data_IF_480393725555
#
_entry.id   IF_480393725555
#
_cell.length_a   1.000
_cell.length_b   1.000
_cell.length_c   1.000
_cell.angle_alpha   90.00
_cell.angle_beta   90.00
_cell.angle_gamma   90.00
#
_symmetry.space_group_name_H-M   'P 1'
#
loop_
_entity.id
_entity.type
_entity.pdbx_description
1 polymer ?
#
# COMPACT_ATOMS: atom_id res chain seq x y z
N UNK A 1 -11.18 -5.43 13.67
CA UNK A 1 -10.15 -5.01 12.74
C UNK A 1 -10.06 -4.01 12.55
N UNK A 2 -8.88 -3.49 12.15
CA UNK A 2 -8.32 -2.12 11.75
C UNK A 2 -7.60 -1.88 10.07
N UNK A 3 -8.06 -0.81 9.46
CA UNK A 3 -8.00 -0.97 7.95
C UNK A 3 -7.27 0.59 7.69
N UNK A 4 -6.40 0.31 7.08
CA UNK A 4 -5.48 1.54 6.84
C UNK A 4 -5.29 1.56 5.54
N UNK A 5 -4.72 2.94 4.77
CA UNK A 5 -5.50 2.84 3.19
C UNK A 5 -4.39 4.53 2.90
N UNK A 6 -4.38 4.35 1.91
CA UNK A 6 -4.17 5.85 0.90
C UNK A 6 -4.85 6.50 -0.02
N UNK A 7 -5.50 7.49 -0.26
CA UNK A 7 -6.27 7.74 -1.39
C UNK A 7 -5.35 9.40 -2.06
N UNK A 8 -5.31 8.98 -3.43
CA UNK A 8 -4.34 10.64 -4.57
C UNK A 8 -3.07 10.49 -3.56
N UNK A 9 -2.58 12.15 -3.87
CA UNK A 9 -1.58 12.56 -3.61
C UNK A 9 -1.60 13.86 -2.26
N UNK A 10 -2.15 13.66 -1.47
CA UNK A 10 -2.34 14.57 -0.39
C UNK A 10 -0.80 15.34 0.17
N UNK A 11 0.38 14.96 -0.14
CA UNK A 11 1.55 15.33 0.05
C UNK A 11 1.58 15.34 1.65
N UNK A 12 1.32 14.88 2.62
CA UNK A 12 1.67 15.10 3.83
C UNK A 12 0.91 15.95 4.64
N UNK A 13 -0.55 16.70 4.43
CA UNK A 13 -1.41 17.54 4.99
C UNK A 13 -2.78 16.88 4.76
N UNK A 14 -3.58 17.22 5.80
CA UNK A 14 -4.96 16.91 5.43
C UNK A 14 -5.75 17.73 4.30
N UNK A 15 -6.51 16.65 3.35
CA UNK A 15 -7.18 17.33 2.30
C UNK A 15 -8.40 16.59 1.74
N UNK A 16 -9.88 17.20 2.12
CA UNK A 16 -10.92 16.87 1.79
C UNK A 16 -10.98 15.82 0.96
N UNK A 17 -10.57 16.50 -0.15
CA UNK A 17 -10.83 15.64 -1.48
C UNK A 17 -10.43 14.15 -1.78
N UNK A 18 -9.10 13.93 -0.54
CA UNK A 18 -8.88 13.02 -0.76
C UNK A 18 -9.08 12.14 1.29
N UNK A 19 -9.83 12.29 1.19
CA UNK A 19 -10.53 11.52 3.04
C UNK A 19 -10.96 10.49 2.11
N UNK A 20 -10.66 9.42 2.98
CA UNK A 20 -11.17 7.93 2.74
C UNK A 20 -12.64 7.71 3.15
N UNK A 21 -13.43 8.86 4.08
CA UNK A 21 -14.77 8.98 4.56
C UNK A 21 -15.69 8.54 3.79
N UNK A 22 -15.74 8.81 1.95
CA UNK A 22 -16.62 8.41 1.09
C UNK A 22 -16.30 6.99 1.10
N UNK A 23 -15.47 5.99 1.51
CA UNK A 23 -15.71 4.69 1.03
C UNK A 23 -15.91 3.83 2.08
N UNK A 24 -16.53 4.78 3.72
CA UNK A 24 -17.17 4.15 4.42
C UNK A 24 -18.67 3.40 3.85
N UNK A 25 -19.88 4.30 3.40
CA UNK A 25 -20.84 3.42 3.35
C UNK A 25 -20.58 2.88 1.77
N UNK A 26 -20.00 2.34 0.99
CA UNK A 26 -20.14 1.23 0.46
C UNK A 26 -19.34 0.25 0.86
N UNK A 27 -18.44 0.47 1.73
CA UNK A 27 -17.63 -1.05 2.51
C UNK A 27 -18.81 -1.29 3.43
N UNK A 28 -19.43 -0.66 3.95
CA UNK A 28 -20.76 -1.47 5.08
C UNK A 28 -21.76 -1.94 4.15
N UNK A 29 -21.67 -1.41 3.21
CA UNK A 29 -23.19 -1.98 2.36
C UNK A 29 -22.45 -3.48 1.97
N UNK A 30 -21.04 -3.35 1.55
CA UNK A 30 -20.01 -4.70 1.17
C UNK A 30 -20.26 -6.16 1.74
N UNK A 31 -19.42 -5.22 3.51
CA UNK A 31 -20.08 -6.27 4.48
C UNK A 31 -21.00 -7.11 5.10
N UNK A 32 -22.08 -5.70 5.11
CA UNK A 32 -23.28 -5.74 5.78
C UNK A 32 -23.45 -5.91 7.21
N UNK A 33 -21.91 -4.64 7.81
CA UNK A 33 -21.87 -4.81 9.34
C UNK A 33 -21.83 -3.37 8.97
N UNK A 34 -21.45 -2.08 11.01
CA UNK A 34 -21.26 -1.14 10.24
C UNK A 34 -19.10 -0.69 10.38
N UNK A 35 -19.24 0.14 9.81
CA UNK A 35 -17.59 0.27 10.06
C UNK A 35 -17.29 1.93 10.73
N UNK A 36 -16.79 1.94 11.92
CA UNK A 36 -15.97 2.97 12.79
C UNK A 36 -14.90 3.64 11.94
N UNK A 37 -15.62 4.75 11.28
CA UNK A 37 -14.17 5.67 11.05
C UNK A 37 -13.50 7.05 11.46
N UNK A 38 -12.18 6.21 11.43
CA UNK A 38 -11.43 7.32 12.66
C UNK A 38 -10.97 8.69 12.17
N UNK A 39 -10.63 9.60 13.14
CA UNK A 39 -10.68 11.06 12.27
C UNK A 39 -9.35 11.00 12.41
N UNK A 40 -8.13 10.14 12.15
CA UNK A 40 -7.34 10.36 11.76
C UNK A 40 -6.27 8.58 11.89
N UNK A 41 -5.31 8.43 11.64
CA UNK A 41 -4.26 6.89 10.89
C UNK A 41 -3.67 6.99 12.19
N UNK A 42 -3.24 7.69 13.24
CA UNK A 42 -2.10 7.71 14.59
C UNK A 42 -3.06 8.77 15.45
N UNK A 43 -1.90 8.55 17.26
CA UNK A 43 -2.79 9.26 17.73
C UNK A 43 -3.73 8.59 19.20
N UNK A 44 -3.96 9.79 20.23
CA UNK A 44 -4.72 9.16 21.66
C UNK A 44 -6.07 8.27 20.95
N UNK A 45 -6.50 9.38 19.93
CA UNK A 45 -8.07 9.57 20.10
C UNK A 45 -8.72 8.21 19.29
N UNK A 46 -7.74 7.32 18.19
CA UNK A 46 -7.61 6.62 17.21
C UNK A 46 -7.22 5.27 18.51
N UNK A 47 -6.32 5.37 19.25
CA UNK A 47 -5.94 4.32 19.90
C UNK A 47 -7.50 4.27 21.14
N UNK A 48 -7.78 5.19 21.40
CA UNK A 48 -8.53 5.17 22.67
C UNK A 48 -10.00 4.79 21.61
N UNK A 49 -10.56 4.85 19.98
CA UNK A 49 -11.45 4.08 19.10
C UNK A 49 -11.10 2.82 18.80
N UNK A 50 -9.82 2.52 18.91
CA UNK A 50 -9.40 1.09 18.73
C UNK A 50 -9.62 -0.01 19.90
N UNK A 51 -9.30 0.83 21.25
CA UNK A 51 -9.32 -0.41 22.35
C UNK A 51 -10.74 -0.32 22.85
N UNK A 52 -11.86 0.39 22.43
CA UNK A 52 -12.78 0.43 22.76
C UNK A 52 -13.63 -0.31 22.03
N UNK A 53 -13.46 -0.64 21.14
CA UNK A 53 -14.10 -1.45 19.82
C UNK A 53 -14.38 -3.25 20.51
N UNK A 54 -15.67 -2.95 20.15
CA UNK A 54 -16.47 -4.40 20.25
C UNK A 54 -15.49 -5.49 19.38
N UNK A 55 -15.91 -6.78 19.94
CA UNK A 55 -14.98 -7.86 19.22
C UNK A 55 -16.25 -8.03 18.14
N UNK A 56 -14.90 -8.20 16.29
CA UNK A 56 -15.41 -8.16 15.45
C UNK A 56 -16.02 -6.94 14.48
N UNK A 57 -15.77 -6.10 15.07
CA UNK A 57 -15.70 -4.34 14.44
C UNK A 57 -14.39 -4.35 13.64
N UNK A 58 -15.40 -3.15 12.57
CA UNK A 58 -14.45 -2.69 11.75
C UNK A 58 -14.02 -1.56 11.91
N UNK A 59 -12.38 -0.79 11.86
CA UNK A 59 -12.66 0.26 12.10
C UNK A 59 -11.58 0.79 10.44
N UNK A 60 -11.93 1.63 9.59
CA UNK A 60 -11.02 2.30 8.95
C UNK A 60 -10.67 4.06 9.53
N UNK A 61 -9.09 3.68 9.29
CA UNK A 61 -8.46 4.48 9.22
C UNK A 61 -8.46 6.00 8.28
N UNK A 62 -7.93 7.13 8.76
CA UNK A 62 -8.05 7.99 7.83
C UNK A 62 -6.94 7.53 7.10
N UNK A 63 -6.53 8.95 6.07
CA UNK A 63 -5.51 8.27 4.78
C UNK A 63 -4.09 8.73 5.24
N UNK A 64 -3.36 7.63 5.18
CA UNK A 64 -2.25 7.48 5.88
C UNK A 64 -1.17 8.67 5.33
N UNK A 65 -1.67 9.07 4.05
CA UNK A 65 -0.78 10.49 3.25
C UNK A 65 -0.78 11.85 3.58
N UNK A 66 -2.07 11.63 4.75
CA UNK A 66 -2.13 12.81 5.44
C UNK A 66 -0.82 13.37 6.24
N UNK A 67 -0.12 12.07 7.00
CA UNK A 67 1.10 12.22 7.37
C UNK A 67 2.12 12.15 6.17
N UNK A 68 3.32 13.26 6.50
CA UNK A 68 4.56 13.14 5.87
C UNK A 68 5.16 12.21 5.93
N UNK A 69 5.28 11.57 7.20
CA UNK A 69 5.79 10.36 7.73
C UNK A 69 5.45 8.90 7.40
N UNK A 70 4.35 8.91 6.33
CA UNK A 70 3.78 7.84 5.42
C UNK A 70 4.94 7.71 4.49
N UNK A 71 5.18 8.41 3.50
CA UNK A 71 5.74 8.73 2.25
C UNK A 71 7.68 9.27 2.75
N UNK A 72 7.59 9.29 4.01
CA UNK A 72 9.09 10.03 4.72
C UNK A 72 9.40 11.56 3.81
N UNK A 73 8.44 12.19 2.77
CA UNK A 73 8.55 13.17 2.15
C UNK A 73 7.37 13.98 1.63
N UNK A 74 7.40 14.90 1.57
CA UNK A 74 6.45 15.42 0.40
C UNK A 74 7.08 16.37 -0.30
N UNK A 75 5.89 16.62 -1.54
CA UNK A 75 6.31 17.88 -2.51
C UNK A 75 5.08 19.41 -2.16
N UNK A 76 5.48 20.13 -2.09
CA UNK A 76 4.80 21.51 -2.12
C UNK A 76 4.36 21.80 -3.79
N UNK A 77 3.53 23.05 -3.79
CA UNK A 77 3.02 23.67 -5.11
C UNK A 77 3.76 23.71 -6.05
N UNK A 78 5.29 24.32 -5.67
CA UNK A 78 6.11 24.43 -6.48
C UNK A 78 7.11 23.13 -6.71
N UNK A 79 7.40 22.23 -6.07
CA UNK A 79 8.00 20.90 -6.34
C UNK A 79 8.84 20.71 -5.62
N UNK A 80 9.55 21.69 -4.53
CA UNK A 80 10.26 21.44 -3.72
C UNK A 80 9.90 20.60 -2.18
N UNK A 81 10.81 19.55 -2.39
CA UNK A 81 11.04 18.17 -1.25
C UNK A 81 11.34 18.19 -0.40
N UNK A 82 10.65 18.82 0.32
CA UNK A 82 10.48 18.44 2.10
C UNK A 82 10.42 17.07 2.95
N UNK A 83 11.58 16.30 3.59
CA UNK A 83 11.85 15.27 4.05
C UNK A 83 11.11 15.10 5.62
N UNK A 84 10.08 14.62 6.11
CA UNK A 84 10.34 13.86 7.06
C UNK A 84 10.65 13.98 8.28
N UNK A 85 11.28 14.24 9.36
CA UNK A 85 12.51 14.46 10.43
C UNK A 85 12.33 12.45 10.47
N UNK A 86 13.25 11.79 11.14
CA UNK A 86 13.58 10.58 11.01
C UNK A 86 12.71 10.48 12.40
N UNK A 87 12.73 11.11 13.18
CA UNK A 87 12.17 10.95 14.77
C UNK A 87 10.75 10.38 14.18
N UNK A 88 10.07 11.35 13.92
CA UNK A 88 8.81 11.95 13.73
C UNK A 88 8.65 10.16 13.00
N UNK A 89 8.81 9.90 12.03
CA UNK A 89 8.87 8.44 11.01
C UNK A 89 8.68 7.49 12.11
N UNK A 90 9.38 7.65 13.09
CA UNK A 90 9.65 6.38 13.90
C UNK A 90 8.49 6.35 14.97
N UNK A 91 8.24 7.61 15.54
CA UNK A 91 6.93 8.15 16.07
C UNK A 91 5.37 7.13 15.55
N UNK A 92 5.72 7.98 14.37
CA UNK A 92 4.15 7.12 13.68
C UNK A 92 4.22 5.77 13.07
N UNK A 93 5.43 5.55 13.07
CA UNK A 93 5.36 3.88 12.92
C UNK A 93 5.32 3.22 14.00
N UNK A 94 5.53 3.69 15.04
CA UNK A 94 5.08 3.28 16.82
C UNK A 94 3.66 3.36 16.90
N UNK A 95 3.14 4.35 16.39
CA UNK A 95 1.47 4.80 16.85
C UNK A 95 0.81 3.26 15.76
N UNK A 96 1.12 2.85 14.33
CA UNK A 96 1.01 2.52 13.63
C UNK A 96 0.76 0.66 14.16
N UNK A 97 2.07 0.14 14.71
CA UNK A 97 2.13 -0.98 15.59
C UNK A 97 1.65 -1.37 16.71
N UNK A 98 1.09 -0.20 16.87
CA UNK A 98 0.60 -0.20 18.69
C UNK A 98 -0.78 -0.20 18.45
N UNK A 99 -1.55 0.06 17.11
CA UNK A 99 -2.80 -0.80 16.87
C UNK A 99 -3.43 -2.09 16.85
N UNK A 100 -2.28 -3.06 16.74
CA UNK A 100 -2.96 -4.33 17.01
C UNK A 100 -1.96 -5.57 16.97
N UNK A 101 -1.94 -6.54 16.76
CA UNK A 101 -1.46 -7.68 17.22
C UNK A 101 -0.58 -8.62 16.01
N UNK A 102 -0.96 -8.32 14.82
CA UNK A 102 -0.77 -9.07 13.85
C UNK A 102 -1.49 -7.94 12.72
N UNK A 103 0.13 -8.06 11.76
CA UNK A 103 -0.14 -6.98 10.75
C UNK A 103 0.12 -7.99 8.84
N UNK A 104 -1.03 -7.63 8.80
CA UNK A 104 -1.81 -8.30 7.14
C UNK A 104 -1.32 -7.17 5.77
N UNK A 105 -0.82 -7.49 4.90
CA UNK A 105 -0.49 -6.85 3.95
C UNK A 105 -1.43 -7.12 2.96
N UNK A 106 -2.18 -6.53 2.61
CA UNK A 106 -2.62 -6.88 1.52
C UNK A 106 -2.85 -5.82 0.08
N UNK A 107 -1.80 -4.88 -0.10
CA UNK A 107 -1.50 -3.95 -0.94
C UNK A 107 -0.41 -3.83 -1.93
N UNK A 108 -0.44 -5.15 -2.73
CA UNK A 108 0.33 -5.26 -3.75
C UNK A 108 1.19 -4.26 -4.36
N UNK A 109 -0.03 -2.98 -5.02
CA UNK A 109 0.18 -2.02 -5.71
C UNK A 109 1.21 -0.89 -5.10
N UNK A 110 1.83 -1.43 -3.58
CA UNK A 110 2.56 -0.35 -3.04
C UNK A 110 3.76 -0.94 -2.50
N UNK A 111 3.84 -2.41 -2.51
CA UNK A 111 4.81 -2.72 -1.86
C UNK A 111 6.62 -2.80 -2.32
N UNK A 112 6.43 -2.28 -3.59
CA UNK A 112 7.83 -1.11 -4.07
C UNK A 112 8.09 -0.31 -3.50
N UNK A 113 7.21 0.44 -2.27
CA UNK A 113 8.04 1.62 -1.90
C UNK A 113 8.21 1.20 -0.47
N UNK A 114 9.12 1.92 -0.05
CA UNK A 114 9.59 1.66 1.23
C UNK A 114 8.57 3.12 2.31
N UNK A 115 8.03 2.82 2.32
CA UNK A 115 6.86 3.79 3.43
C UNK A 115 6.66 3.05 5.00
N UNK A 116 6.22 3.91 5.26
CA UNK A 116 5.99 3.67 6.70
C UNK A 116 5.22 2.34 7.13
N UNK A 117 3.77 2.61 6.44
CA UNK A 117 2.59 1.63 6.58
C UNK A 117 3.18 -0.14 6.12
N UNK A 118 4.40 0.00 4.95
CA UNK A 118 4.78 -1.33 4.30
C UNK A 118 5.94 -1.55 4.75
N UNK A 119 6.76 -1.16 5.10
CA UNK A 119 8.36 -1.58 6.00
C UNK A 119 8.45 -1.03 7.59
N UNK A 120 7.28 -0.22 8.17
CA UNK A 120 7.63 0.22 9.41
C UNK A 120 6.40 -0.47 10.64
N UNK A 121 5.51 -1.08 10.04
CA UNK A 121 5.08 -2.02 11.47
C UNK A 121 5.22 -2.92 12.28
N UNK A 122 5.76 -2.72 13.25
CA UNK A 122 6.90 -3.94 14.07
C UNK A 122 6.27 -4.90 14.83
N UNK A 123 5.35 -5.99 13.94
CA UNK A 123 4.40 -6.66 14.50
C UNK A 123 5.61 -7.88 14.22
N UNK A 124 5.44 -9.24 15.49
CA UNK A 124 6.57 -10.09 15.70
C UNK A 124 5.24 -11.52 13.78
N UNK A 125 4.16 -10.56 14.43
CA UNK A 125 3.96 -11.99 12.80
C UNK A 125 3.40 -10.78 11.80
N UNK A 126 3.90 -11.13 10.82
CA UNK A 126 3.60 -10.52 9.14
C UNK A 126 2.95 -10.96 8.39
N UNK A 127 1.94 -11.10 7.77
CA UNK A 127 1.71 -11.85 6.80
C UNK A 127 0.77 -11.14 5.12
N UNK A 128 0.84 -11.95 4.03
CA UNK A 128 0.43 -10.96 3.52
C UNK A 128 -1.37 -12.05 3.28
N UNK A 129 -1.94 -10.50 2.61
CA UNK A 129 -3.30 -10.62 2.58
C UNK A 129 -3.85 -11.59 1.35
N UNK A 130 -5.05 -11.94 0.81
CA UNK A 130 -5.72 -13.03 -0.29
C UNK A 130 -5.07 -12.44 -1.54
N UNK A 131 -5.23 -11.19 -2.16
CA UNK A 131 -5.12 -10.17 -2.99
C UNK A 131 -3.69 -10.16 -3.11
N UNK A 132 -2.22 -9.92 -1.81
CA UNK A 132 -1.38 -9.76 -2.07
C UNK A 132 -0.17 -11.47 -2.42
N UNK A 133 -0.86 -12.70 -1.59
CA UNK A 133 -0.58 -13.97 -1.67
C UNK A 133 -0.74 -14.01 -3.09
N UNK A 134 -2.16 -13.67 -3.77
CA UNK A 134 -2.59 -14.04 -4.86
C UNK A 134 -1.05 -13.71 -6.43
N UNK A 135 -0.92 -11.82 -6.28
CA UNK A 135 -0.11 -11.70 -6.73
C UNK A 135 1.32 -12.56 -6.62
N UNK A 136 1.77 -12.32 -5.60
CA UNK A 136 3.26 -13.10 -5.01
C UNK A 136 3.26 -14.28 -5.75
N UNK A 137 2.03 -15.35 -5.43
CA UNK A 137 2.20 -16.89 -5.40
C UNK A 137 2.56 -17.11 -7.61
N UNK A 138 1.63 -16.19 -8.32
CA UNK A 138 1.39 -15.61 -9.78
C UNK A 138 3.05 -15.27 -10.12
N UNK A 139 3.71 -14.60 -9.62
CA UNK A 139 4.97 -13.63 -9.88
C UNK A 139 5.73 -14.95 -9.69
N UNK A 140 5.73 -15.98 -8.76
CA UNK A 140 6.91 -16.75 -8.43
C UNK A 140 6.93 -18.17 -9.52
N UNK A 141 5.72 -18.33 -10.23
CA UNK A 141 5.46 -19.16 -10.79
C UNK A 141 6.00 -18.62 -12.57
N UNK A 142 5.75 -17.82 -12.26
CA UNK A 142 6.46 -16.99 -13.46
C UNK A 142 8.15 -16.55 -13.31
N UNK A 143 8.56 -15.88 -12.46
CA UNK A 143 9.82 -15.36 -12.66
C UNK A 143 10.63 -16.48 -12.04
N UNK A 144 10.49 -17.08 -10.96
CA UNK A 144 11.41 -18.62 -9.72
C UNK A 144 11.53 -19.79 -10.59
N UNK A 145 9.95 -20.08 -10.77
CA UNK A 145 10.58 -21.97 -11.56
C UNK A 145 8.85 -21.31 -12.53
N UNK A 146 9.26 -21.24 -13.84
CA UNK A 146 8.17 -21.17 -14.71
C UNK A 146 7.93 -22.26 -15.38
N UNK A 147 6.97 -23.21 -15.49
CA UNK A 147 6.44 -23.37 -16.61
C UNK A 147 6.93 -23.45 -18.15
N UNK A 148 8.18 -24.25 -18.47
CA UNK A 148 8.13 -23.82 -19.90
C UNK A 148 7.70 -24.73 -21.38
N UNK A 149 7.59 -24.22 -22.04
CA UNK A 149 8.12 -22.87 -22.60
C UNK A 149 7.43 -21.44 -22.23
N UNK A 150 7.89 -20.36 -21.48
CA UNK A 150 7.46 -19.39 -21.19
C UNK A 150 7.48 -18.45 -22.05
N UNK A 151 6.41 -17.76 -22.56
CA UNK A 151 6.31 -16.64 -23.80
C UNK A 151 5.92 -15.49 -22.55
N UNK A 152 6.66 -14.41 -23.00
CA UNK A 152 6.86 -13.07 -22.79
C UNK A 152 5.82 -12.13 -23.84
N UNK A 153 5.11 -11.79 -23.68
CA UNK A 153 4.04 -10.79 -24.52
C UNK A 153 4.63 -9.27 -24.34
N UNK A 154 5.55 -8.76 -24.94
CA UNK A 154 5.74 -7.16 -24.39
C UNK A 154 4.87 -6.40 -25.33
N UNK A 155 4.06 -5.26 -25.45
CA UNK A 155 3.75 -4.40 -26.25
C UNK A 155 3.75 -2.81 -25.63
N UNK A 156 3.24 -1.75 -26.30
CA UNK A 156 3.31 -0.38 -25.69
C UNK A 156 3.61 0.74 -27.01
N UNK A 157 3.99 2.01 -27.02
CA UNK A 157 3.99 2.97 -27.59
C UNK A 157 5.49 3.32 -28.04
N UNK A 158 6.60 3.30 -26.59
CA UNK A 158 8.36 3.56 -26.33
C UNK A 158 8.64 2.48 -26.28
N UNK A 159 9.74 2.10 -26.57
CA UNK A 159 10.95 0.87 -26.45
C UNK A 159 11.46 1.74 -25.38
N UNK A 160 11.86 2.33 -25.01
CA UNK A 160 12.87 3.33 -23.74
C UNK A 160 12.14 2.80 -22.72
N UNK A 161 11.09 2.88 -22.54
CA UNK A 161 10.32 2.91 -21.32
C UNK A 161 10.19 1.49 -21.21
N UNK A 162 10.47 0.61 -21.95
CA UNK A 162 10.60 -0.95 -21.26
C UNK A 162 11.94 -1.80 -21.69
N UNK A 163 13.06 -0.96 -21.90
CA UNK A 163 14.50 -1.75 -21.68
C UNK A 163 14.60 -2.49 -20.60
N UNK A 164 14.49 -2.23 -19.47
CA UNK A 164 14.92 -2.46 -18.34
C UNK A 164 13.96 -3.63 -18.30
N UNK A 165 12.89 -3.60 -18.13
CA UNK A 165 11.86 -4.73 -18.63
C UNK A 165 12.36 -6.08 -19.25
N UNK A 166 12.90 -5.42 -21.15
CA UNK A 166 13.23 -6.55 -21.19
C UNK A 166 14.42 -7.44 -21.13
N UNK A 167 15.24 -6.60 -21.02
CA UNK A 167 16.58 -6.80 -20.24
C UNK A 167 16.14 -8.33 -19.06
N UNK A 168 15.58 -7.58 -17.98
CA UNK A 168 15.01 -8.69 -16.91
C UNK A 168 14.76 -9.93 -17.43
N UNK A 169 13.49 -9.88 -18.70
CA UNK A 169 13.29 -10.78 -18.77
C UNK A 169 13.86 -11.86 -19.82
N UNK A 170 14.67 -11.22 -20.59
CA UNK A 170 15.69 -12.34 -21.63
C UNK A 170 16.12 -13.30 -21.00
N UNK A 171 16.61 -13.10 -20.10
CA UNK A 171 17.04 -14.36 -19.24
C UNK A 171 16.23 -15.61 -18.52
N UNK A 172 15.12 -15.09 -18.64
CA UNK A 172 14.03 -16.12 -18.12
C UNK A 172 13.08 -16.85 -18.89
N UNK A 173 12.49 -15.81 -20.58
CA UNK A 173 11.86 -16.48 -21.02
C UNK A 173 12.27 -17.75 -22.35
N UNK A 174 11.31 -17.91 -22.90
CA UNK A 174 11.90 -18.81 -23.94
C UNK A 174 11.60 -18.29 -25.12
N UNK A 175 10.44 -17.39 -25.48
CA UNK A 175 10.32 -16.73 -26.37
C UNK A 175 9.85 -15.16 -25.87
N UNK A 176 9.82 -14.96 -26.70
CA UNK A 176 9.81 -12.76 -26.30
C UNK A 176 9.01 -12.34 -28.16
N UNK A 177 7.76 -11.62 -27.78
CA UNK A 177 7.13 -11.42 -28.75
C UNK A 177 6.61 -9.96 -28.21
N UNK A 178 7.28 -8.54 -29.20
CA UNK A 178 7.22 -7.64 -29.27
C UNK A 178 6.18 -6.74 -30.33
N UNK A 179 5.09 -6.25 -29.73
CA UNK A 179 4.02 -5.56 -30.61
C UNK A 179 3.89 -4.24 -30.47
N UNK A 180 3.06 -4.14 -30.81
CA UNK A 180 2.80 -2.16 -30.83
C UNK A 180 3.84 -1.58 -31.67
N UNK A 181 3.68 -0.04 -31.62
CA UNK A 181 4.44 0.59 -32.58
C UNK A 181 5.76 1.23 -31.34
N UNK A 182 6.19 0.20 -30.78
CA UNK A 182 7.24 0.29 -29.29
C UNK A 182 8.20 1.32 -30.09
#
# INVERSE_FOLDING_TARGET
VILMSHLGRPNGSPNEKYSLKPVVPELEKLLGKSVTFAPDSVGPEVEEIVNNAEAGSVILLENLRFHIEEEGSSKDKEGNKTKADKAKVEEFRKGLTALGDVYINDAFGTAHRAHSSMVGVDLPQKAAGFLMKKELDYFAKALESPQRPFLAILGGAKVSDKIQLIDNLLDKVNTLIICGGM
#
